data_IF_124766562741
#
_entry.id   IF_124766562741
#
_cell.length_a   1.000
_cell.length_b   1.000
_cell.length_c   1.000
_cell.angle_alpha   90.00
_cell.angle_beta   90.00
_cell.angle_gamma   90.00
#
_symmetry.space_group_name_H-M   'P 1'
#
loop_
_entity.id
_entity.type
_entity.pdbx_description
1 polymer ?
#
# COMPACT_ATOMS: atom_id res chain seq x y z
N UNK A 1 -33.40 14.56 -9.84
CA UNK A 1 -33.11 13.16 -9.77
C UNK A 1 -32.13 13.37 -10.85
N UNK A 2 -30.40 13.68 -10.91
CA UNK A 2 -29.88 12.63 -9.97
C UNK A 2 -28.46 13.31 -9.59
N UNK A 3 -28.18 12.52 -8.26
CA UNK A 3 -27.35 12.84 -7.61
C UNK A 3 -25.98 12.24 -8.29
N UNK A 4 -24.73 12.95 -9.03
CA UNK A 4 -23.64 12.73 -9.90
C UNK A 4 -23.22 12.27 -8.31
N UNK A 5 -22.89 10.66 -8.02
CA UNK A 5 -22.47 10.16 -6.86
C UNK A 5 -21.11 9.87 -7.09
N UNK A 6 -19.49 10.42 -6.66
CA UNK A 6 -18.87 10.13 -7.59
C UNK A 6 -17.57 8.85 -7.09
N UNK A 7 -17.06 8.44 -8.76
CA UNK A 7 -16.58 6.97 -8.05
C UNK A 7 -16.06 6.91 -6.91
N UNK A 8 -15.37 7.87 -6.62
CA UNK A 8 -14.57 7.35 -5.15
C UNK A 8 -15.61 7.47 -3.74
N UNK A 9 -16.73 7.95 -3.62
CA UNK A 9 -17.62 7.45 -2.71
C UNK A 9 -18.49 6.43 -3.01
N UNK A 10 -18.50 5.46 -4.53
CA UNK A 10 -19.20 4.56 -5.15
C UNK A 10 -17.97 3.66 -4.03
N UNK A 11 -16.48 3.62 -4.41
CA UNK A 11 -15.73 2.45 -3.89
C UNK A 11 -15.46 2.62 -2.87
N UNK A 12 -15.56 3.68 -2.11
CA UNK A 12 -15.37 3.69 -0.75
C UNK A 12 -16.37 2.75 -0.14
N UNK A 13 -17.65 3.13 -0.71
CA UNK A 13 -18.66 2.14 0.05
C UNK A 13 -18.49 0.68 -0.23
N UNK A 14 -18.32 0.28 -1.61
CA UNK A 14 -17.84 -0.86 -1.51
C UNK A 14 -16.70 -1.81 -0.63
N UNK A 15 -15.64 -0.75 -0.66
CA UNK A 15 -14.30 -1.23 0.25
C UNK A 15 -15.17 -1.56 1.55
N UNK A 16 -16.00 -0.48 2.38
CA UNK A 16 -16.74 -0.37 3.52
C UNK A 16 -17.40 -1.85 3.74
N UNK A 17 -17.99 -2.76 2.57
CA UNK A 17 -19.43 -3.69 2.65
C UNK A 17 -18.49 -4.66 2.95
N UNK A 18 -17.16 -4.68 1.64
CA UNK A 18 -16.39 -5.75 1.89
C UNK A 18 -15.86 -5.81 3.12
N UNK A 19 -15.44 -5.30 4.00
CA UNK A 19 -14.32 -5.32 4.64
C UNK A 19 -15.69 -5.67 6.44
N UNK A 20 -16.75 -5.63 6.35
CA UNK A 20 -17.76 -6.27 7.04
C UNK A 20 -18.13 -7.97 6.80
N UNK A 21 -17.70 -8.27 5.58
CA UNK A 21 -17.97 -9.71 5.04
C UNK A 21 -17.40 -10.31 4.55
N UNK A 22 -15.99 -9.84 4.54
CA UNK A 22 -14.39 -10.87 4.24
C UNK A 22 -13.85 -10.67 5.56
N UNK A 23 -12.87 -11.92 5.74
CA UNK A 23 -12.35 -11.76 7.24
C UNK A 23 -11.25 -11.13 6.64
N UNK A 24 -10.36 -11.00 7.70
CA UNK A 24 -8.95 -10.70 7.59
C UNK A 24 -7.77 -10.78 5.79
N UNK A 25 -7.72 -12.23 6.12
CA UNK A 25 -6.70 -12.79 4.74
C UNK A 25 -7.37 -12.61 3.65
N UNK A 26 -8.72 -12.98 3.49
CA UNK A 26 -9.90 -12.55 2.70
C UNK A 26 -9.68 -11.22 2.04
N UNK A 27 -9.73 -10.12 2.91
CA UNK A 27 -9.86 -8.66 2.54
C UNK A 27 -8.57 -8.15 1.96
N UNK A 28 -7.25 -8.70 2.75
CA UNK A 28 -6.14 -8.55 1.74
C UNK A 28 -6.31 -8.78 0.75
N UNK A 29 -6.45 -10.36 0.45
CA UNK A 29 -5.75 -10.93 -0.84
C UNK A 29 -6.87 -10.29 -1.91
N UNK A 30 -8.06 -9.66 -1.40
CA UNK A 30 -9.12 -9.02 -2.72
C UNK A 30 -8.45 -7.27 -2.79
N UNK A 31 -7.60 -6.95 -2.10
CA UNK A 31 -7.42 -5.60 -2.18
C UNK A 31 -5.92 -5.88 -3.05
N UNK A 32 -5.24 -6.85 -2.51
CA UNK A 32 -4.23 -7.35 -3.43
C UNK A 32 -4.61 -7.72 -4.86
N UNK A 33 -5.12 -8.59 -5.35
CA UNK A 33 -5.71 -8.69 -6.45
C UNK A 33 -6.58 -7.40 -7.15
N UNK A 34 -6.83 -6.35 -6.26
CA UNK A 34 -7.82 -5.12 -7.43
C UNK A 34 -6.53 -4.07 -7.32
N UNK A 35 -5.53 -3.92 -6.79
CA UNK A 35 -4.50 -2.90 -6.20
C UNK A 35 -3.86 -3.70 -7.48
N UNK A 36 -3.49 -2.77 -8.96
CA UNK A 36 -2.38 -3.02 -9.80
C UNK A 36 -1.06 -2.70 -8.61
N UNK A 37 -0.03 -3.86 -9.43
CA UNK A 37 0.84 -3.82 -9.22
C UNK A 37 1.65 -2.68 -9.57
N UNK A 38 1.79 -1.19 -9.01
CA UNK A 38 2.13 -0.40 -9.20
C UNK A 38 3.66 -0.66 -9.47
N UNK A 39 4.68 -1.06 -10.24
CA UNK A 39 6.00 -0.65 -9.97
C UNK A 39 6.53 -2.17 -9.82
N UNK A 40 8.21 -2.31 -10.55
CA UNK A 40 9.22 -3.15 -9.67
C UNK A 40 9.36 -2.84 -8.17
N UNK A 41 9.02 -2.72 -7.43
CA UNK A 41 9.06 -2.30 -5.89
C UNK A 41 10.70 -2.61 -5.74
N UNK A 42 11.10 -3.78 -6.21
CA UNK A 42 13.06 -3.92 -6.21
C UNK A 42 13.75 -3.00 -6.85
N UNK A 43 12.86 -2.70 -8.29
CA UNK A 43 13.52 -2.01 -9.43
C UNK A 43 13.75 -0.69 -8.51
N UNK A 44 12.50 0.00 -7.82
CA UNK A 44 12.64 1.28 -7.82
C UNK A 44 13.30 1.40 -6.23
N UNK A 45 13.42 0.50 -5.13
CA UNK A 45 14.63 0.41 -4.23
C UNK A 45 15.41 0.49 -4.78
N UNK A 46 15.99 -0.44 -5.75
CA UNK A 46 17.71 -0.36 -6.23
C UNK A 46 18.11 0.94 -6.76
N UNK A 47 17.24 1.74 -7.27
CA UNK A 47 16.82 2.97 -8.21
C UNK A 47 17.04 4.28 -7.11
N UNK A 48 16.33 4.26 -6.19
CA UNK A 48 16.40 4.69 -4.63
C UNK A 48 17.95 5.02 -4.06
N UNK A 49 18.14 3.76 -4.05
CA UNK A 49 19.17 3.02 -2.62
C UNK A 49 20.53 3.52 -3.75
N UNK A 50 20.86 3.36 -4.95
CA UNK A 50 21.87 3.40 -6.10
C UNK A 50 22.86 5.24 -5.62
N UNK A 51 21.87 6.22 -5.07
CA UNK A 51 22.24 7.75 -4.56
C UNK A 51 22.45 7.51 -3.42
N UNK A 52 22.45 6.87 -2.09
CA UNK A 52 22.81 6.74 -0.59
C UNK A 52 23.90 5.88 -0.49
N UNK A 53 24.40 6.75 0.29
CA UNK A 53 25.75 6.50 0.83
C UNK A 53 25.23 5.64 1.98
N UNK A 54 26.45 4.33 2.00
CA UNK A 54 26.14 3.35 2.84
C UNK A 54 26.02 3.82 4.26
N UNK A 55 26.52 4.92 4.87
CA UNK A 55 26.80 5.61 5.90
C UNK A 55 25.02 5.95 6.56
N UNK A 56 24.25 6.75 5.15
CA UNK A 56 23.09 6.77 5.62
C UNK A 56 21.83 5.40 5.88
N UNK A 57 22.33 4.50 5.00
CA UNK A 57 21.77 3.80 5.06
C UNK A 57 21.52 2.68 6.18
N UNK A 58 22.60 2.31 7.44
CA UNK A 58 23.09 2.02 8.62
C UNK A 58 22.41 3.19 9.63
N UNK A 59 22.49 4.55 9.17
CA UNK A 59 22.16 5.39 10.14
C UNK A 59 20.23 4.72 10.01
N UNK A 60 19.35 4.85 8.89
CA UNK A 60 18.05 4.81 8.79
C UNK A 60 17.97 3.41 9.25
N UNK A 61 18.84 2.28 9.05
CA UNK A 61 18.19 1.08 9.56
C UNK A 61 18.16 1.14 10.74
N UNK A 62 19.37 1.66 11.58
CA UNK A 62 19.22 1.95 13.38
C UNK A 62 17.56 2.10 13.69
N UNK A 63 17.33 3.23 13.11
CA UNK A 63 15.96 3.98 13.42
C UNK A 63 14.65 2.63 13.37
N UNK A 64 14.75 1.73 12.58
CA UNK A 64 14.18 0.71 12.84
C UNK A 64 13.89 -0.62 13.65
N UNK A 65 15.15 -0.50 13.85
CA UNK A 65 15.48 -1.46 14.94
C UNK A 65 14.91 -0.67 16.94
N UNK A 66 15.24 0.19 16.53
CA UNK A 66 14.87 0.83 18.27
C UNK A 66 13.04 0.42 18.39
N UNK A 67 12.13 -0.29 17.68
CA UNK A 67 10.87 -0.09 17.77
C UNK A 67 10.28 -1.79 17.98
N UNK A 68 11.54 -2.59 18.52
CA UNK A 68 10.33 -4.05 19.38
C UNK A 68 11.36 -4.01 20.57
#
# INVERSE_FOLDING_TARGET
MSSAVSAEAVMRKALDILKSELNREEYLAYLEAITPRTGDAAKDLKDKTKTLDMKTIIKEARKFQVGA
#
